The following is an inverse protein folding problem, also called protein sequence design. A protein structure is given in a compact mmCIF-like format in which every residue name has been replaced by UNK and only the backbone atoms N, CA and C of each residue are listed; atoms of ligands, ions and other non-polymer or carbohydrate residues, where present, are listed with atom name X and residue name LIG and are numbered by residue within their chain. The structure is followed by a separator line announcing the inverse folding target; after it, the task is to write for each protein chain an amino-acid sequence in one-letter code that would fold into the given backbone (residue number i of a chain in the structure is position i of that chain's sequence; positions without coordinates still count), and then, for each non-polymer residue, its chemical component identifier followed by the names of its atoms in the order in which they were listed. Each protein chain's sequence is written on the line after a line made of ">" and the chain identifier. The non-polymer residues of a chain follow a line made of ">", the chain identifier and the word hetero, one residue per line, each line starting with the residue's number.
data_IF_798634536327
#
_entry.id   IF_798634536327
#
_cell.length_a   1.000
_cell.length_b   1.000
_cell.length_c   1.000
_cell.angle_alpha   90.00
_cell.angle_beta   90.00
_cell.angle_gamma   90.00
#
_symmetry.space_group_name_H-M   'P 1'
#
loop_
_entity.id
_entity.type
_entity.pdbx_description
1 polymer ?
#
# COMPACT_ATOMS: atom_id res chain seq x y z
N UNK A 1 -7.97 -7.13 -16.32
CA UNK A 1 -6.50 -6.44 -15.25
C UNK A 1 -6.18 -7.74 -14.36
N UNK A 2 -6.56 -8.53 -13.69
CA UNK A 2 -7.33 -8.92 -13.08
C UNK A 2 -6.28 -10.58 -13.54
N UNK A 3 -6.39 -11.70 -12.11
CA UNK A 3 -6.19 -12.83 -12.69
C UNK A 3 -7.31 -13.60 -14.23
N UNK A 4 -6.69 -14.78 -14.72
CA UNK A 4 -7.34 -14.81 -15.90
C UNK A 4 -8.33 -15.92 -15.34
N UNK A 5 -8.50 -16.11 -14.19
CA UNK A 5 -9.04 -17.02 -13.52
C UNK A 5 -10.90 -16.06 -13.09
N UNK A 6 -10.33 -14.51 -13.29
CA UNK A 6 -11.96 -14.16 -13.23
C UNK A 6 -12.35 -13.39 -14.76
N UNK A 7 -11.91 -13.52 -15.44
CA UNK A 7 -12.03 -13.55 -16.88
C UNK A 7 -13.49 -13.95 -17.50
N UNK A 8 -13.90 -15.11 -16.95
CA UNK A 8 -14.95 -15.73 -16.89
C UNK A 8 -16.67 -14.89 -16.28
N UNK A 9 -15.51 -13.94 -15.30
CA UNK A 9 -17.04 -13.16 -14.40
C UNK A 9 -17.19 -12.12 -15.16
N UNK A 10 -16.05 -11.95 -16.28
CA UNK A 10 -16.85 -10.09 -16.79
C UNK A 10 -17.78 -9.74 -17.36
N UNK A 11 -18.62 -11.06 -18.17
CA UNK A 11 -19.84 -10.99 -18.75
C UNK A 11 -20.76 -10.68 -17.93
N UNK A 12 -20.91 -11.11 -16.51
CA UNK A 12 -22.01 -11.11 -15.41
C UNK A 12 -21.95 -9.53 -14.87
N UNK A 13 -20.41 -8.66 -14.64
CA UNK A 13 -20.64 -7.75 -14.58
C UNK A 13 -21.06 -6.25 -15.52
N UNK A 14 -20.66 -6.95 -16.59
CA UNK A 14 -21.38 -6.33 -18.04
C UNK A 14 -22.76 -6.33 -17.69
N UNK A 15 -23.47 -7.59 -17.81
CA UNK A 15 -24.91 -8.02 -18.00
C UNK A 15 -25.95 -7.02 -16.83
N UNK A 16 -25.27 -7.35 -15.69
CA UNK A 16 -25.81 -6.22 -14.56
C UNK A 16 -25.45 -5.30 -14.33
N UNK A 17 -24.63 -4.47 -15.52
CA UNK A 17 -23.90 -2.91 -15.52
C UNK A 17 -23.68 -2.04 -14.00
N UNK A 18 -22.89 -3.15 -13.68
CA UNK A 18 -22.43 -2.88 -12.30
C UNK A 18 -21.46 -1.58 -12.66
N UNK A 19 -21.40 -0.28 -12.14
CA UNK A 19 -21.28 0.96 -12.06
C UNK A 19 -19.69 0.89 -11.17
N UNK A 20 -18.90 1.74 -11.05
CA UNK A 20 -17.80 2.36 -10.22
C UNK A 20 -18.36 2.50 -8.97
N UNK A 21 -19.42 2.98 -8.33
CA UNK A 21 -19.65 2.83 -7.70
C UNK A 21 -20.57 1.85 -6.36
N UNK A 22 -21.33 1.29 -7.63
CA UNK A 22 -21.54 0.03 -6.87
C UNK A 22 -20.32 -1.16 -7.13
N UNK A 23 -19.46 -0.98 -7.69
CA UNK A 23 -17.99 -1.92 -7.44
C UNK A 23 -17.17 -1.79 -6.24
N UNK A 24 -17.21 -0.27 -5.74
CA UNK A 24 -16.55 0.17 -4.56
C UNK A 24 -17.37 -0.38 -3.41
N UNK A 25 -18.68 -0.98 -3.11
CA UNK A 25 -19.43 -1.06 -2.37
C UNK A 25 -19.48 -2.59 -2.26
N UNK A 26 -18.96 -3.03 -3.23
CA UNK A 26 -19.51 -4.76 -3.55
C UNK A 26 -19.26 -5.50 -2.57
N UNK A 27 -19.83 -6.22 -1.96
CA UNK A 27 -19.80 -7.47 -0.77
C UNK A 27 -19.78 -8.94 -1.19
N UNK A 28 -19.29 -9.71 -0.16
CA UNK A 28 -19.52 -10.86 -0.47
C UNK A 28 -20.40 -11.40 -1.14
N UNK A 29 -21.66 -10.97 -0.33
CA UNK A 29 -23.27 -11.81 -1.00
C UNK A 29 -23.30 -10.81 -2.00
N UNK A 30 -23.20 -9.84 -2.31
CA UNK A 30 -23.39 -9.43 -3.90
C UNK A 30 -22.60 -10.01 -4.66
N UNK A 31 -21.33 -10.43 -4.74
CA UNK A 31 -20.67 -11.38 -5.64
C UNK A 31 -20.82 -12.68 -6.07
N UNK A 32 -21.86 -13.66 -4.63
CA UNK A 32 -22.15 -14.75 -4.72
C UNK A 32 -23.70 -14.29 -5.75
N UNK A 33 -24.37 -13.43 -5.12
CA UNK A 33 -25.81 -12.87 -5.67
C UNK A 33 -25.35 -12.89 -7.69
N UNK A 34 -23.86 -12.28 -7.84
CA UNK A 34 -23.51 -12.67 -9.26
C UNK A 34 -22.78 -13.28 -9.29
N UNK A 35 -23.09 -14.59 -9.55
CA UNK A 35 -22.65 -16.04 -9.37
C UNK A 35 -21.22 -16.42 -9.04
N UNK A 36 -20.44 -15.47 -8.29
CA UNK A 36 -18.73 -15.75 -8.01
C UNK A 36 -19.03 -16.76 -6.50
N UNK A 37 -19.04 -18.09 -6.56
CA UNK A 37 -19.36 -18.65 -4.81
C UNK A 37 -17.78 -18.97 -4.79
N UNK A 38 -17.06 -18.91 -5.37
CA UNK A 38 -15.73 -19.83 -5.25
C UNK A 38 -14.78 -18.40 -4.17
N UNK A 39 -15.02 -18.54 -3.10
CA UNK A 39 -13.95 -17.56 -2.16
C UNK A 39 -13.29 -16.79 -2.59
N UNK A 40 -12.22 -17.77 -2.96
CA UNK A 40 -10.68 -17.57 -3.35
C UNK A 40 -10.96 -16.61 -4.67
N UNK A 41 -11.89 -16.41 -5.56
CA UNK A 41 -12.07 -15.91 -5.97
C UNK A 41 -12.86 -14.66 -5.84
N UNK A 42 -13.87 -14.51 -5.27
CA UNK A 42 -14.43 -13.22 -4.02
C UNK A 42 -13.35 -12.65 -3.60
N UNK A 43 -12.48 -12.82 -2.82
CA UNK A 43 -11.38 -12.17 -2.30
C UNK A 43 -10.06 -11.56 -3.66
N UNK A 44 -9.94 -12.01 -4.26
CA UNK A 44 -9.61 -11.58 -5.28
C UNK A 44 -10.01 -10.34 -6.22
N UNK A 45 -12.00 -10.37 -6.09
CA UNK A 45 -11.86 -9.25 -6.91
C UNK A 45 -12.19 -7.51 -5.63
N UNK A 46 -12.56 -8.19 -4.57
CA UNK A 46 -12.52 -7.42 -2.99
C UNK A 46 -11.54 -6.94 -2.73
N UNK A 47 -10.17 -7.84 -3.02
CA UNK A 47 -8.74 -6.67 -2.71
C UNK A 47 -8.54 -6.23 -3.50
N UNK A 48 -9.24 -6.63 -5.17
CA UNK A 48 -8.77 -5.59 -6.20
C UNK A 48 -9.88 -3.94 -6.42
N UNK A 49 -10.42 -4.23 -5.33
CA UNK A 49 -11.34 -3.06 -5.01
C UNK A 49 -10.88 -2.37 -4.18
N UNK A 50 -10.77 -2.43 -2.78
CA UNK A 50 -10.06 -2.44 -1.72
C UNK A 50 -8.53 -1.70 -2.08
N UNK A 51 -7.82 -1.99 -2.97
CA UNK A 51 -6.31 -1.17 -3.47
C UNK A 51 -6.80 -0.29 -4.23
N UNK A 52 -8.01 -0.31 -5.28
CA UNK A 52 -8.75 0.97 -5.93
C UNK A 52 -9.28 2.14 -4.81
N UNK A 53 -10.01 1.46 -4.12
CA UNK A 53 -10.13 2.85 -2.29
C UNK A 53 -8.88 3.42 -2.07
N UNK A 54 -7.93 2.37 -1.41
CA UNK A 54 -6.98 2.58 -0.90
C UNK A 54 -6.15 4.07 -1.85
N UNK A 55 -6.12 4.17 -3.13
CA UNK A 55 -5.68 4.87 -4.11
C UNK A 55 -6.21 6.07 -4.20
N UNK A 56 -8.04 6.31 -4.48
CA UNK A 56 -8.37 7.07 -4.07
C UNK A 56 -8.25 7.75 -3.00
N UNK A 57 -8.40 7.72 -1.73
CA UNK A 57 -8.59 8.08 -0.31
C UNK A 57 -7.02 8.19 0.11
N UNK A 58 -5.80 7.50 -0.34
CA UNK A 58 -4.82 7.82 -0.23
C UNK A 58 -3.44 9.13 -0.90
N UNK A 59 -4.33 9.20 -2.21
CA UNK A 59 -3.53 10.12 -2.98
C UNK A 59 -3.51 11.74 -2.84
N UNK A 60 -4.96 11.99 -1.61
CA UNK A 60 -4.73 13.28 -1.22
C UNK A 60 -4.60 14.13 -0.13
N UNK A 61 -4.70 13.16 0.79
CA UNK A 61 -4.41 12.90 2.35
C UNK A 61 -2.74 12.35 2.97
N UNK A 62 -2.16 11.44 1.88
CA UNK A 62 -0.94 10.33 2.72
C UNK A 62 0.36 11.84 2.92
N UNK A 63 0.70 12.20 4.08
CA UNK A 63 2.41 12.00 4.11
C UNK A 63 2.45 11.27 5.31
N UNK A 64 3.90 11.38 5.62
CA UNK A 64 4.73 10.69 6.47
C UNK A 64 3.64 11.43 7.81
N UNK A 65 4.14 12.99 8.52
CA UNK A 65 2.99 13.32 9.29
C UNK A 65 1.63 12.51 9.20
N UNK A 66 0.65 12.97 8.46
CA UNK A 66 -0.30 12.45 8.99
C UNK A 66 -0.52 10.93 8.99
N UNK A 67 0.41 10.12 8.39
CA UNK A 67 0.27 8.51 9.09
C UNK A 67 0.87 8.83 10.33
N UNK A 68 1.50 9.46 10.78
CA UNK A 68 1.78 9.34 12.65
C UNK A 68 0.91 9.78 13.46
N UNK A 69 0.40 10.82 13.07
CA UNK A 69 -0.28 11.18 13.47
C UNK A 69 -2.05 10.30 13.48
N UNK A 70 -2.27 9.14 12.65
CA UNK A 70 -3.26 8.69 12.69
C UNK A 70 -3.01 7.33 13.52
N UNK A 71 -1.81 6.93 12.87
CA UNK A 71 -1.19 5.87 14.21
C UNK A 71 -1.35 6.40 15.60
N UNK A 72 -1.03 7.37 16.01
CA UNK A 72 -1.16 8.00 17.55
C UNK A 72 -2.36 8.10 18.06
N UNK A 73 -3.10 8.92 16.88
CA UNK A 73 -4.83 8.86 17.57
C UNK A 73 -5.14 7.53 17.75
N UNK A 74 -4.76 6.28 16.98
CA UNK A 74 -5.74 5.20 16.87
C UNK A 74 -4.76 4.41 18.35
N UNK A 75 -3.65 4.47 18.62
CA UNK A 75 -3.01 4.03 19.88
C UNK A 75 -3.56 4.84 21.12
N UNK A 76 -3.85 6.08 21.21
CA UNK A 76 -4.61 6.56 22.03
C UNK A 76 -6.16 5.97 22.73
N UNK A 77 -6.88 6.06 21.50
CA UNK A 77 -8.22 5.24 21.21
C UNK A 77 -8.13 4.04 21.98
N UNK A 78 -7.32 2.92 22.13
CA UNK A 78 -6.77 2.11 22.21
C UNK A 78 -6.73 2.11 23.82
N UNK A 79 -5.73 2.66 24.47
CA UNK A 79 -5.74 3.01 25.52
C UNK A 79 -6.66 3.56 26.33
N UNK A 80 -7.28 3.92 25.61
CA UNK A 80 -8.61 5.03 26.31
C UNK A 80 -10.05 4.00 26.69
N UNK A 81 -10.06 3.59 25.63
CA UNK A 81 -10.80 1.95 26.01
C UNK A 81 -10.53 1.37 26.92
N UNK A 82 -9.41 1.01 27.29
CA UNK A 82 -9.10 -0.42 27.77
C UNK A 82 -8.81 0.70 29.10
N UNK A 83 -8.64 1.70 29.44
CA UNK A 83 -8.35 2.76 30.64
C UNK A 83 -10.16 2.52 31.00
N UNK A 84 -10.90 2.77 30.05
CA UNK A 84 -12.47 3.38 30.71
C UNK A 84 -13.10 2.12 31.25
N UNK A 85 -12.90 0.64 30.15
CA UNK A 85 -13.43 -0.54 30.32
C UNK A 85 -12.60 -0.72 31.88
N UNK A 86 -11.25 -0.84 31.89
CA UNK A 86 -11.16 -1.36 33.78
C UNK A 86 -11.72 -0.59 34.79
N UNK A 87 -12.24 1.00 34.53
CA UNK A 87 -13.36 1.49 36.08
C UNK A 87 -14.51 1.29 35.68
N UNK A 88 -15.21 0.24 35.22
CA UNK A 88 -16.64 -0.19 34.90
C UNK A 88 -16.27 -1.28 36.17
N UNK A 89 -17.36 -1.06 36.64
CA UNK A 89 -18.15 -1.71 38.31
C UNK A 89 -18.48 -3.43 37.45
N UNK A 90 -18.35 -3.39 35.95
CA UNK A 90 -18.72 -4.68 35.85
C UNK A 90 -17.24 -5.50 35.03
N UNK A 91 -16.34 -5.09 35.52
CA UNK A 91 -14.94 -5.45 34.52
C UNK A 91 -14.60 -6.75 35.09
N UNK A 92 -14.71 -7.59 34.00
CA UNK A 92 -14.61 -9.31 34.09
C UNK A 92 -13.27 -9.61 33.89
N UNK A 93 -12.21 -8.62 33.14
CA UNK A 93 -11.06 -9.23 32.81
C UNK A 93 -9.95 -10.02 33.68
N UNK A 94 -10.00 -9.97 34.89
CA UNK A 94 -9.54 -11.11 35.74
C UNK A 94 -10.21 -12.21 35.98
N UNK A 95 -10.94 -12.50 35.02
CA UNK A 95 -11.45 -13.68 34.72
C UNK A 95 -11.80 -14.45 33.72
N UNK A 96 -12.10 -13.44 32.94
CA UNK A 96 -12.43 -13.76 31.49
C UNK A 96 -11.11 -13.91 30.82
N UNK A 97 -11.18 -15.11 29.54
CA UNK A 97 -10.43 -15.26 28.56
C UNK A 97 -10.97 -14.59 27.02
N UNK A 98 -12.14 -14.40 26.81
CA UNK A 98 -12.52 -13.93 26.22
C UNK A 98 -12.39 -12.21 25.98
N UNK A 99 -12.03 -11.76 24.94
CA UNK A 99 -11.86 -10.46 24.58
C UNK A 99 -13.06 -9.48 23.95
N UNK A 100 -13.62 -8.71 24.62
CA UNK A 100 -14.96 -7.92 23.86
C UNK A 100 -14.16 -7.65 22.33
N UNK A 101 -15.26 -8.04 21.04
CA UNK A 101 -14.97 -7.43 19.99
C UNK A 101 -14.32 -6.20 19.70
N UNK A 102 -14.88 -4.81 20.48
CA UNK A 102 -14.60 -3.50 20.27
C UNK A 102 -13.03 -3.58 21.11
N UNK A 103 -12.59 -4.36 21.70
CA UNK A 103 -10.82 -4.61 21.95
C UNK A 103 -10.66 -4.62 20.40
N UNK A 104 -10.56 -5.84 20.20
CA UNK A 104 -9.76 -6.74 19.28
C UNK A 104 -10.10 -5.90 17.73
N UNK A 105 -11.01 -5.10 17.39
CA UNK A 105 -11.31 -4.21 16.75
C UNK A 105 -10.56 -2.97 16.94
N UNK A 106 -10.14 -2.35 18.13
CA UNK A 106 -9.76 -1.17 18.41
C UNK A 106 -8.00 -1.64 18.23
N UNK A 107 -7.45 -3.01 18.22
CA UNK A 107 -6.38 -3.56 18.11
C UNK A 107 -5.96 -3.76 16.35
N UNK A 108 -6.96 -3.87 15.77
CA UNK A 108 -7.14 -4.12 14.41
C UNK A 108 -6.65 -3.33 13.54
N UNK A 109 -7.33 -1.91 13.98
CA UNK A 109 -7.26 -0.52 13.84
C UNK A 109 -5.82 0.07 14.09
N UNK A 110 -5.09 0.08 15.10
CA UNK A 110 -3.91 -0.08 15.40
C UNK A 110 -3.02 -0.44 14.39
N UNK A 111 -2.72 -1.77 14.38
CA UNK A 111 -2.54 -2.47 13.11
C UNK A 111 -2.42 -2.09 11.96
N UNK A 112 -3.64 -1.79 11.84
CA UNK A 112 -3.96 -0.97 10.26
C UNK A 112 -3.10 0.09 9.86
N UNK A 113 -2.70 1.08 11.04
CA UNK A 113 -2.43 2.35 10.86
C UNK A 113 -1.15 2.40 10.98
N UNK A 114 -0.39 1.14 11.67
CA UNK A 114 1.11 1.10 11.57
C UNK A 114 0.61 0.83 10.10
N UNK A 115 0.61 -0.48 9.87
CA UNK A 115 0.72 -0.78 8.27
C UNK A 115 0.64 0.32 6.95
N UNK A 116 -0.18 0.98 7.13
CA UNK A 116 0.30 1.98 6.45
C UNK A 116 1.22 2.91 6.18
N UNK A 117 1.34 3.69 7.97
CA UNK A 117 2.94 3.88 7.82
C UNK A 117 4.21 3.53 7.93
N UNK A 118 4.25 1.71 7.57
CA UNK A 118 4.69 0.82 7.15
C UNK A 118 5.38 0.58 5.53
N UNK A 119 4.25 0.52 4.52
CA UNK A 119 3.92 0.90 3.73
C UNK A 119 5.08 2.33 3.19
N UNK A 120 4.43 3.30 3.90
CA UNK A 120 5.23 4.71 3.76
C UNK A 120 6.68 4.75 3.86
N UNK A 121 7.25 4.61 4.81
CA UNK A 121 8.86 4.42 4.95
C UNK A 121 9.40 3.36 3.94
N UNK A 122 8.87 2.39 3.68
CA UNK A 122 9.25 1.30 2.43
C UNK A 122 9.13 2.01 1.14
N UNK A 123 9.26 3.08 0.79
CA UNK A 123 9.15 3.85 -0.47
C UNK A 123 10.66 4.92 -0.20
N UNK A 124 11.35 4.86 -1.36
CA UNK A 124 12.44 6.01 -1.38
C UNK A 124 11.92 7.53 -0.87
N UNK A 125 12.51 8.23 -0.35
CA UNK A 125 13.83 8.17 0.08
C UNK A 125 14.24 7.26 1.45
N UNK A 126 13.21 6.71 2.15
CA UNK A 126 13.10 6.59 3.28
C UNK A 126 14.25 5.34 3.00
N UNK A 127 13.97 4.29 2.09
CA UNK A 127 14.61 2.91 1.82
C UNK A 127 15.70 3.11 2.18
N UNK A 128 16.77 2.73 2.90
CA UNK A 128 18.04 2.59 3.13
C UNK A 128 18.43 3.87 4.29
N UNK A 129 18.00 4.77 4.77
CA UNK A 129 18.04 5.43 5.83
C UNK A 129 18.08 4.45 7.11
N UNK A 130 19.43 4.44 7.81
CA UNK A 130 19.67 3.78 9.09
C UNK A 130 18.69 4.12 10.38
N UNK A 131 17.99 5.45 10.48
CA UNK A 131 17.32 5.72 11.89
C UNK A 131 15.81 5.12 10.97
N UNK A 132 15.28 5.32 10.01
CA UNK A 132 14.17 4.75 9.34
C UNK A 132 14.15 3.30 9.48
N UNK A 133 15.18 2.29 9.06
CA UNK A 133 15.06 1.06 9.59
C UNK A 133 14.82 0.37 10.50
N UNK A 134 15.54 1.02 11.49
CA UNK A 134 15.30 0.85 13.27
C UNK A 134 13.80 1.00 13.51
N UNK A 135 13.45 2.28 12.94
CA UNK A 135 12.01 2.71 12.92
C UNK A 135 11.09 1.19 12.83
N UNK A 136 10.84 1.32 11.52
CA UNK A 136 10.43 0.17 10.43
C UNK A 136 10.41 -1.14 11.73
N UNK A 137 11.72 -1.49 11.68
CA UNK A 137 11.98 -2.98 12.54
C UNK A 137 10.86 -2.99 13.45
N UNK A 138 11.09 -1.53 14.25
CA UNK A 138 10.60 -1.81 16.01
C UNK A 138 8.77 -1.63 15.62
N UNK A 139 8.44 -0.76 14.57
CA UNK A 139 7.22 -0.89 14.34
C UNK A 139 6.68 -2.01 14.41
N UNK A 140 7.31 -3.01 13.34
CA UNK A 140 6.92 -4.77 13.03
C UNK A 140 6.91 -5.61 14.10
N UNK A 141 8.20 -5.33 14.93
CA UNK A 141 8.11 -5.81 15.62
C UNK A 141 6.53 -5.83 16.92
N UNK A 142 6.47 -4.63 17.15
CA UNK A 142 5.48 -4.23 17.79
C UNK A 142 3.95 -4.82 17.42
N UNK A 143 3.84 -4.82 16.07
CA UNK A 143 2.64 -5.20 15.32
C UNK A 143 2.36 -6.96 15.54
N UNK A 144 3.58 -7.37 15.56
CA UNK A 144 3.83 -9.02 16.07
C UNK A 144 3.36 -9.46 17.08
N UNK A 145 4.40 -8.33 18.28
CA UNK A 145 3.77 -8.46 19.78
C UNK A 145 2.01 -8.23 20.10
N UNK A 146 1.72 -7.43 19.31
CA UNK A 146 0.25 -6.94 19.60
C UNK A 146 -0.75 -8.42 18.66
N UNK A 147 -0.85 -8.78 17.60
CA UNK A 147 -0.88 -10.10 16.82
C UNK A 147 -1.00 -11.15 17.92
N UNK A 148 -0.02 -11.34 18.41
CA UNK A 148 0.37 -12.89 19.63
C UNK A 148 0.00 -12.56 20.43
N UNK A 149 0.05 -11.44 20.70
CA UNK A 149 -1.00 -11.30 22.33
C UNK A 149 -2.33 -11.58 22.21
N UNK A 150 -3.23 -10.98 21.69
CA UNK A 150 -4.44 -10.69 21.66
C UNK A 150 -4.79 -12.55 20.77
N UNK A 151 -4.30 -13.40 20.51
CA UNK A 151 -4.19 -14.82 20.17
C UNK A 151 -3.54 -15.75 21.40
N UNK A 152 -2.90 -15.18 21.90
CA UNK A 152 -2.34 -16.04 23.54
C UNK A 152 -3.63 -16.24 24.41
N UNK A 153 -3.69 -17.55 24.56
CA UNK A 153 -4.54 -18.30 25.99
C UNK A 153 -4.03 -17.59 27.18
N UNK A 154 -4.52 -16.42 27.77
CA UNK A 154 -4.52 -15.68 28.53
C UNK A 154 -5.99 -15.17 29.35
N UNK A 155 -6.00 -13.89 30.72
CA UNK A 155 -6.96 -13.59 30.82
C UNK A 155 -7.17 -12.29 29.96
N UNK A 156 -7.84 -11.42 29.78
CA UNK A 156 -8.43 -10.11 29.63
C UNK A 156 -7.43 -9.03 30.12
N UNK A 157 -7.37 -8.84 31.48
CA UNK A 157 -6.37 -8.72 31.90
C UNK A 157 -4.99 -8.64 31.38
N UNK A 158 -4.20 -9.55 31.94
CA UNK A 158 -2.80 -9.97 31.19
C UNK A 158 -3.15 -9.09 29.58
N UNK A 159 -3.68 -9.59 28.89
CA UNK A 159 -4.33 -8.95 27.55
C UNK A 159 -3.99 -7.20 27.12
N UNK A 160 -4.78 -6.96 28.23
CA UNK A 160 -4.98 -5.83 28.09
C UNK A 160 -3.57 -4.91 28.63
N UNK A 161 -2.85 -5.52 29.75
CA UNK A 161 -1.40 -4.96 29.85
C UNK A 161 -0.35 -5.06 29.04
N UNK A 162 -0.55 -6.10 28.00
CA UNK A 162 0.56 -6.56 27.07
C UNK A 162 0.20 -5.12 26.14
N UNK A 163 -0.78 -5.54 25.82
CA UNK A 163 -1.16 -4.21 24.22
C UNK A 163 -1.28 -3.02 24.66
N UNK A 164 -1.49 -2.77 26.21
CA UNK A 164 -0.98 -1.04 26.57
C UNK A 164 0.16 -0.89 26.95
N UNK A 165 1.19 -1.68 26.92
CA UNK A 165 2.51 -1.63 27.01
C UNK A 165 3.38 -1.09 25.41
N UNK A 166 2.31 -2.33 24.78
CA UNK A 166 2.57 -1.88 23.07
C UNK A 166 2.60 -0.60 22.78
N UNK A 167 1.29 0.05 22.87
CA UNK A 167 0.79 1.04 22.54
C UNK A 167 1.28 2.17 23.26
N UNK A 168 2.13 2.13 24.31
CA UNK A 168 2.27 3.38 24.58
C UNK A 168 3.85 3.25 24.45
N UNK A 169 4.44 2.20 23.33
CA UNK A 169 5.73 2.25 23.21
C UNK A 169 5.57 2.83 21.16
N UNK A 170 4.92 2.34 20.67
CA UNK A 170 4.32 2.88 19.57
C UNK A 170 3.82 4.74 19.86
N UNK A 171 3.35 5.02 20.85
CA UNK A 171 3.08 6.61 21.13
C UNK A 171 4.17 6.93 21.42
N UNK A 172 5.27 6.44 22.03
CA UNK A 172 6.68 6.98 21.98
C UNK A 172 7.51 7.41 20.61
N UNK A 173 7.68 6.40 19.70
CA UNK A 173 7.63 6.31 18.00
C UNK A 173 7.40 7.77 17.94
N UNK A 174 5.88 7.49 17.78
CA UNK A 174 5.19 8.99 16.96
C UNK A 174 5.40 9.92 17.34
N UNK A 175 5.59 10.32 18.93
CA UNK A 175 6.26 11.43 19.17
C UNK A 175 7.57 11.51 18.98
N UNK A 176 8.59 10.82 18.88
CA UNK A 176 9.73 11.05 18.38
C UNK A 176 9.48 11.45 17.35
N UNK A 177 9.07 10.87 16.11
CA UNK A 177 8.43 11.20 14.35
C UNK A 177 7.96 12.34 14.33
N UNK A 178 6.94 12.39 15.31
CA UNK A 178 6.59 14.60 15.24
C UNK A 178 7.38 15.28 15.92
N UNK A 179 8.48 15.52 16.61
CA UNK A 179 9.58 15.90 17.13
C UNK A 179 10.50 16.17 15.87
N UNK A 180 10.77 15.10 15.36
CA UNK A 180 11.47 15.10 13.83
C UNK A 180 11.14 16.28 12.82
N UNK A 181 10.05 16.43 12.97
CA UNK A 181 9.32 16.88 11.82
C UNK A 181 9.88 18.48 11.13
N UNK A 182 11.27 18.68 11.52
CA UNK A 182 12.11 20.08 11.24
C UNK A 182 12.46 19.47 9.60
N UNK A 183 12.50 17.98 8.98
CA UNK A 183 12.74 17.94 7.79
C UNK A 183 11.16 17.82 6.29
N UNK A 184 11.53 18.48 5.79
CA UNK A 184 10.89 18.67 4.66
C UNK A 184 10.07 17.51 3.88
N UNK A 185 10.61 16.48 3.84
CA UNK A 185 10.83 14.95 3.75
C UNK A 185 9.83 14.57 4.58
N UNK A 186 8.98 14.68 5.72
CA UNK A 186 8.10 14.33 6.34
C UNK A 186 6.91 15.02 6.21
N UNK A 187 6.81 15.87 5.34
CA UNK A 187 5.52 16.38 5.17
C UNK A 187 5.35 17.40 3.57
N UNK A 188 6.18 15.82 2.88
CA UNK A 188 5.91 15.96 1.29
C UNK A 188 4.67 14.65 1.23
N UNK A 189 3.69 15.52 0.45
CA UNK A 189 2.59 14.87 0.12
C UNK A 189 2.54 14.17 -1.15
N UNK A 190 2.29 12.82 -1.58
CA UNK A 190 2.11 12.32 -2.85
C UNK A 190 1.46 13.04 -3.90
N UNK A 191 2.73 13.08 -4.76
CA UNK A 191 2.69 13.82 -5.78
C UNK A 191 2.25 13.04 -7.23
N UNK A 192 1.44 13.61 -8.05
CA UNK A 192 0.62 12.83 -9.14
C UNK A 192 1.38 13.74 -10.09
N UNK A 193 1.92 13.07 -11.16
CA UNK A 193 2.47 13.76 -12.32
C UNK A 193 2.32 12.62 -13.91
N UNK A 194 1.75 13.56 -14.49
CA UNK A 194 1.62 12.81 -16.04
C UNK A 194 2.57 12.86 -16.89
N UNK A 195 3.26 11.63 -17.13
CA UNK A 195 4.40 11.33 -18.19
C UNK A 195 3.83 11.09 -19.51
N UNK A 196 4.52 12.10 -21.03
CA UNK A 196 4.49 11.23 -21.76
C UNK A 196 5.71 10.71 -22.59
N UNK A 197 5.44 9.66 -23.05
CA UNK A 197 6.58 8.83 -23.47
C UNK A 197 6.39 8.61 -25.05
N UNK A 198 6.83 9.69 -25.83
CA UNK A 198 7.14 9.51 -27.50
C UNK A 198 8.07 9.19 -28.07
N UNK A 199 8.02 9.56 -29.28
CA UNK A 199 9.15 9.48 -30.45
C UNK A 199 9.21 7.72 -30.27
N UNK A 200 8.99 6.96 -29.86
CA UNK A 200 9.62 5.31 -29.58
C UNK A 200 10.06 4.91 -31.16
N UNK A 201 11.19 4.51 -31.03
CA UNK A 201 11.22 3.57 -32.53
C UNK A 201 10.98 2.15 -32.25
N UNK A 202 10.49 1.98 -33.86
CA UNK A 202 9.93 0.13 -34.09
C UNK A 202 10.89 -0.45 -33.59
N UNK A 203 10.31 -1.47 -32.57
CA UNK A 203 11.15 -2.32 -31.79
C UNK A 203 11.79 -1.77 -30.35
N UNK A 204 12.10 -0.35 -29.98
CA UNK A 204 12.45 0.17 -29.14
C UNK A 204 11.67 -0.37 -27.60
N UNK A 205 12.27 -0.30 -26.56
CA UNK A 205 11.35 -1.13 -25.39
C UNK A 205 11.58 0.59 -24.76
N UNK A 206 10.47 0.84 -23.78
CA UNK A 206 10.31 1.86 -23.07
C UNK A 206 11.55 2.08 -21.74
N UNK A 207 12.05 1.09 -21.79
CA UNK A 207 13.32 1.06 -20.83
C UNK A 207 13.43 1.37 -19.67
N UNK A 208 11.70 0.89 -18.92
CA UNK A 208 11.60 0.79 -17.44
C UNK A 208 11.39 -0.42 -16.23
N UNK A 209 12.08 -0.76 -15.62
CA UNK A 209 12.17 -2.36 -14.82
C UNK A 209 10.71 -1.29 -13.85
N UNK A 210 9.76 -2.56 -14.24
CA UNK A 210 8.88 -2.82 -13.07
C UNK A 210 8.76 -3.82 -11.88
N UNK A 211 8.50 -3.53 -10.80
CA UNK A 211 8.13 -4.97 -10.08
C UNK A 211 6.53 -4.63 -9.45
N UNK A 212 5.88 -5.48 -9.05
CA UNK A 212 4.93 -5.46 -9.05
C UNK A 212 4.89 -5.87 -7.17
N UNK A 213 4.02 -5.27 -6.40
CA UNK A 213 4.05 -6.04 -4.86
C UNK A 213 2.86 -6.93 -4.59
N UNK A 214 2.89 -7.31 -3.46
CA UNK A 214 2.12 -8.36 -2.82
C UNK A 214 0.56 -7.39 -2.93
N UNK A 215 0.77 -5.96 -2.34
CA UNK A 215 -0.44 -5.16 -2.02
C UNK A 215 -0.92 -3.92 -3.65
N UNK A 216 -0.47 -4.91 -4.49
CA UNK A 216 -0.47 -4.98 -5.81
C UNK A 216 -0.63 -3.36 -6.95
N UNK A 217 0.93 -2.97 -5.88
CA UNK A 217 1.40 -1.74 -6.47
C UNK A 217 2.39 -1.99 -7.22
N UNK A 218 2.44 -1.09 -8.66
CA UNK A 218 3.45 -1.32 -9.78
C UNK A 218 4.34 0.11 -9.74
N UNK A 219 5.78 -0.36 -8.96
CA UNK A 219 7.15 -0.03 -8.65
C UNK A 219 7.99 0.13 -9.59
N UNK A 220 8.23 0.99 -10.22
CA UNK A 220 9.38 1.45 -11.19
C UNK A 220 10.67 1.36 -10.21
N UNK A 221 11.76 0.32 -10.50
CA UNK A 221 12.86 0.32 -9.92
C UNK A 221 14.44 0.92 -10.78
N UNK A 222 13.73 1.30 -12.19
CA UNK A 222 15.09 1.91 -12.94
C UNK A 222 15.00 2.18 -14.14
N UNK A 223 15.57 2.80 -14.98
CA UNK A 223 15.24 3.31 -15.93
C UNK A 223 16.76 2.64 -17.00
N UNK A 224 16.55 2.14 -18.34
CA UNK A 224 17.72 1.77 -18.87
C UNK A 224 18.50 2.74 -19.40
N UNK A 225 19.34 3.16 -19.44
CA UNK A 225 20.06 4.53 -19.96
C UNK A 225 19.55 4.43 -21.46
N UNK A 226 19.62 5.96 -22.02
CA UNK A 226 19.06 6.11 -23.00
C UNK A 226 17.82 5.75 -23.34
N UNK A 227 17.81 4.75 -22.86
CA UNK A 227 15.57 4.70 -23.43
C UNK A 227 14.96 6.00 -23.18
N UNK A 228 13.31 5.50 -24.07
CA UNK A 228 12.50 6.70 -23.87
C UNK A 228 12.16 7.35 -22.71
N UNK A 229 12.30 6.15 -21.80
CA UNK A 229 12.00 6.37 -19.96
C UNK A 229 12.64 7.12 -19.53
N UNK A 230 14.24 7.22 -19.73
CA UNK A 230 15.65 7.64 -19.41
C UNK A 230 15.19 9.64 -19.96
N UNK A 231 15.22 9.17 -21.22
CA UNK A 231 15.25 10.58 -21.98
C UNK A 231 14.62 11.27 -21.87
N UNK A 232 13.33 10.79 -21.00
CA UNK A 232 12.19 11.60 -20.32
C UNK A 232 12.59 12.55 -18.98
N UNK A 233 13.56 12.48 -18.60
CA UNK A 233 14.31 12.64 -17.27
C UNK A 233 12.86 13.03 -16.16
N UNK A 234 11.78 12.32 -16.31
CA UNK A 234 10.75 12.30 -15.26
C UNK A 234 10.36 11.30 -14.80
N UNK A 235 11.03 10.30 -14.89
CA UNK A 235 10.68 8.90 -14.71
C UNK A 235 12.24 8.14 -13.68
N UNK A 236 11.71 7.80 -12.38
CA UNK A 236 12.55 7.65 -11.00
C UNK A 236 12.21 6.25 -10.51
N UNK A 237 13.27 5.62 -10.05
CA UNK A 237 13.09 4.81 -9.27
C UNK A 237 12.49 5.14 -7.96
N UNK A 238 11.33 3.83 -7.69
CA UNK A 238 10.64 4.34 -6.38
C UNK A 238 9.19 5.29 -6.90
N UNK A 239 8.97 5.83 -8.20
CA UNK A 239 7.71 6.16 -8.66
C UNK A 239 6.95 4.65 -9.20
N UNK A 240 5.30 5.21 -8.84
CA UNK A 240 4.51 4.50 -8.70
C UNK A 240 3.69 4.47 -10.11
N UNK A 241 3.39 3.49 -10.50
CA UNK A 241 2.55 3.36 -12.05
C UNK A 241 0.92 3.52 -11.88
N UNK A 242 0.41 4.15 -11.72
CA UNK A 242 -1.38 4.37 -11.55
C UNK A 242 -1.81 4.14 -12.43
N UNK A 243 -1.80 4.83 -13.59
CA UNK A 243 -2.42 4.73 -14.98
C UNK A 243 -1.45 4.79 -16.30
N UNK A 244 -1.95 4.29 -17.13
CA UNK A 244 -1.41 3.95 -18.73
C UNK A 244 -2.30 3.90 -19.31
N UNK A 245 -2.45 4.97 -20.37
CA UNK A 245 -2.98 5.68 -21.50
C UNK A 245 -4.53 5.74 -20.62
N UNK A 246 -4.47 6.52 -19.77
CA UNK A 246 -5.67 7.04 -18.56
C UNK A 246 -6.58 5.87 -18.13
N UNK A 247 -6.13 3.97 -18.31
CA UNK A 247 -6.83 3.41 -17.44
C UNK A 247 -5.79 2.96 -16.24
N UNK A 248 -6.62 3.30 -15.22
CA UNK A 248 -6.30 2.91 -13.76
C UNK A 248 -5.74 1.46 -13.91
N UNK A 249 -4.40 1.08 -13.76
CA UNK A 249 -3.62 -0.20 -13.49
C UNK A 249 -3.16 -0.61 -11.91
N UNK A 250 -3.88 -0.11 -10.83
CA UNK A 250 -3.23 -0.20 -9.80
C UNK A 250 -4.70 -1.81 -9.41
N UNK A 251 -3.39 -2.46 -8.55
CA UNK A 251 -3.91 -3.99 -8.71
C UNK A 251 -4.17 -4.83 -9.37
N UNK A 252 -3.62 -4.25 -10.48
CA UNK A 252 -3.26 -5.68 -11.86
C UNK A 252 -2.07 -6.49 -11.68
N UNK A 253 -2.30 -7.30 -12.71
CA UNK A 253 -1.38 -8.53 -12.84
C UNK A 253 0.04 -7.82 -13.68
N UNK A 254 1.34 -7.57 -13.24
CA UNK A 254 2.05 -7.33 -14.02
C UNK A 254 2.22 -7.49 -15.39
N UNK A 255 2.17 -8.61 -16.07
CA UNK A 255 1.55 -9.36 -16.93
C UNK A 255 0.82 -8.42 -18.05
N UNK A 256 -0.41 -7.79 -16.81
CA UNK A 256 -1.95 -7.18 -18.39
C UNK A 256 -1.43 -5.74 -18.32
N UNK A 257 -0.31 -5.26 -17.01
CA UNK A 257 0.26 -3.82 -17.15
C UNK A 257 1.36 -3.95 -18.26
N UNK A 258 2.44 -4.90 -18.76
CA UNK A 258 3.11 -5.02 -19.57
C UNK A 258 2.75 -5.02 -20.83
N UNK A 259 1.58 -5.68 -21.06
CA UNK A 259 1.01 -5.89 -22.31
C UNK A 259 -0.32 -4.49 -22.66
N UNK A 260 -0.35 -4.16 -21.49
CA UNK A 260 -1.26 -2.33 -21.75
C UNK A 260 0.10 -1.01 -22.11
N UNK A 261 0.65 -1.27 -21.46
CA UNK A 261 2.09 -0.43 -21.66
C UNK A 261 2.71 -0.47 -23.59
N UNK A 262 2.44 -2.17 -24.15
CA UNK A 262 3.13 -2.67 -25.07
C UNK A 262 1.41 -1.99 -26.47
N UNK A 263 0.45 -1.74 -26.01
CA UNK A 263 -0.58 -1.34 -26.95
C UNK A 263 -0.51 -0.33 -28.19
N UNK A 264 0.32 0.73 -28.01
CA UNK A 264 0.19 2.17 -28.20
C UNK A 264 2.13 1.96 -28.84
N UNK A 265 2.09 1.58 -29.81
CA UNK A 265 3.30 2.17 -30.82
C UNK A 265 4.01 3.30 -30.86
N UNK A 266 3.17 4.36 -31.15
CA UNK A 266 3.45 5.66 -31.29
C UNK A 266 3.84 6.30 -30.05
N UNK A 267 3.58 5.77 -28.48
CA UNK A 267 3.68 6.33 -27.83
C UNK A 267 3.30 5.68 -26.16
N UNK A 268 3.40 6.03 -25.29
CA UNK A 268 2.41 6.04 -23.66
C UNK A 268 2.45 7.20 -22.83
N UNK A 269 1.59 7.35 -22.41
CA UNK A 269 0.75 8.44 -21.43
C UNK A 269 0.93 7.05 -20.16
N UNK A 270 1.52 7.72 -18.68
CA UNK A 270 1.75 7.73 -17.44
C UNK A 270 0.86 8.56 -16.34
N UNK A 271 0.19 8.20 -15.72
CA UNK A 271 0.61 9.00 -14.74
C UNK A 271 0.94 8.28 -13.26
N UNK A 272 2.11 8.83 -12.98
CA UNK A 272 2.70 8.39 -11.80
C UNK A 272 2.42 8.87 -10.56
N UNK A 273 2.58 7.85 -9.74
CA UNK A 273 2.79 8.66 -8.36
C UNK A 273 4.36 8.54 -7.64
N UNK A 274 4.69 9.83 -7.77
CA UNK A 274 6.09 10.17 -7.35
C UNK A 274 6.81 9.85 -6.06
N UNK A 275 7.28 9.33 -5.73
CA UNK A 275 8.67 9.10 -4.84
C UNK A 275 8.71 10.76 -4.37
N UNK A 276 8.62 10.74 -2.72
CA UNK A 276 8.74 11.59 -2.07
C UNK A 276 10.82 12.09 -2.38
N UNK A 277 10.45 13.72 -2.34
CA UNK A 277 11.81 14.08 -3.01
C UNK A 277 11.99 15.42 -1.86
N UNK A 278 13.00 15.08 -1.18
CA UNK A 278 13.87 16.20 -0.24
C UNK A 278 14.82 16.75 -1.18
N UNK A 279 15.71 17.67 -0.83
CA UNK A 279 16.38 18.43 -1.66
C UNK A 279 18.03 17.75 -2.11
N UNK A 280 18.02 16.49 -2.41
CA UNK A 280 19.10 15.94 -2.30
C UNK A 280 19.07 15.49 -4.07
N UNK A 281 19.78 15.93 -4.65
CA UNK A 281 20.44 15.97 -5.74
C UNK A 281 20.26 14.46 -5.84
N UNK A 282 19.37 13.51 -6.86
CA UNK A 282 19.58 11.86 -6.50
C UNK A 282 20.38 11.76 -8.11
N UNK A 283 21.13 11.60 -8.16
CA UNK A 283 21.64 10.15 -9.11
C UNK A 283 20.77 9.46 -9.86
N UNK A 284 20.04 9.56 -11.14
CA UNK A 284 19.66 8.14 -11.53
C UNK A 284 20.41 7.14 -11.41
N UNK A 285 19.89 5.65 -10.89
CA UNK A 285 20.88 4.32 -10.55
C UNK A 285 20.36 3.99 -11.88
N UNK A 286 21.58 4.23 -12.96
CA UNK A 286 21.54 3.74 -14.28
C UNK A 286 22.37 2.08 -14.16
N UNK A 287 21.19 1.74 -14.03
CA UNK A 287 21.06 -0.23 -13.76
C UNK A 287 22.40 -0.58 -15.25
N UNK A 288 23.57 -0.20 -15.34
CA UNK A 288 24.59 -1.29 -16.09
C UNK A 288 24.11 -2.46 -16.61
N UNK A 289 22.65 -2.54 -17.48
CA UNK A 289 23.11 -4.44 -17.89
C UNK A 289 23.37 -5.27 -17.85
N UNK A 290 22.62 -5.70 -16.56
CA UNK A 290 22.54 -7.62 -16.21
C UNK A 290 21.22 -7.71 -16.97
N UNK A 291 21.66 -8.01 -18.40
CA UNK A 291 21.06 -8.72 -19.55
C UNK A 291 19.77 -9.48 -19.37
N UNK A 292 19.15 -8.60 -20.09
CA UNK A 292 17.84 -9.04 -21.07
C UNK A 292 18.53 -9.17 -22.31
N UNK A 293 18.46 -10.20 -23.32
CA UNK A 293 18.42 -10.24 -24.80
C UNK A 293 17.48 -10.88 -24.90
N UNK A 294 16.87 -10.04 -26.22
CA UNK A 294 15.36 -10.61 -27.02
C UNK A 294 15.65 -11.74 -27.66
N UNK A 295 15.05 -12.94 -27.74
CA UNK A 295 15.19 -13.84 -28.74
C UNK A 295 15.77 -13.11 -30.13
N UNK A 296 16.23 -13.78 -30.77
CA UNK A 296 16.93 -13.68 -31.87
C UNK A 296 15.88 -14.54 -32.89
N UNK A 297 15.11 -13.46 -33.31
CA UNK A 297 13.72 -14.33 -34.58
C UNK A 297 14.95 -14.91 -35.52
N UNK A 298 14.67 -16.50 -35.47
CA UNK A 298 15.07 -17.17 -36.55
C UNK A 298 14.56 -17.29 -37.69
#
# INVERSE_FOLDING_TARGET
>A
GLDDCLQQYVHKFEREKINGEQLLQISHQDLEDLGISRIGHQELVLEAVDLLCALNYGLETDNMKNLVLKLRASSNNLQNYISSRRKSSNYDGNTSRKPPNEFLTSVVELIGAAKALLAWLDRTPFTGIADFSSMKNRIIQLCLDLTTTVQKDCTVADMEDKVQTVAKTLNGICDKAIRSTTDPLMSQCACLEEVHLTNIKPGEGLGMYIKSTYDGLHVITGTTENSPADRSQKIHAGDEVIQVNRQTVVGWQLKNLVAKLRENPAGVRLLLKKRPTGSFHFTPAPLKNLRWKPPLVQ
#
